data_IF_602323623328
#
_entry.id   IF_602323623328
#
_cell.length_a   1.000
_cell.length_b   1.000
_cell.length_c   1.000
_cell.angle_alpha   90.00
_cell.angle_beta   90.00
_cell.angle_gamma   90.00
#
_symmetry.space_group_name_H-M   'P 1'
#
loop_
_entity.id
_entity.type
_entity.pdbx_description
1 polymer ?
#
# COMPACT_ATOMS: atom_id res chain seq x y z
N UNK A 1 -1.30 9.10 20.94
CA UNK A 1 -1.59 7.64 20.11
C UNK A 1 -0.50 7.26 19.29
N UNK A 2 -0.04 6.45 20.35
CA UNK A 2 1.50 5.72 19.48
C UNK A 2 0.94 4.50 18.64
N UNK A 3 1.39 4.35 17.77
CA UNK A 3 2.63 4.49 16.76
C UNK A 3 2.70 3.43 15.96
N UNK A 4 3.06 3.52 14.67
CA UNK A 4 4.07 2.82 13.75
C UNK A 4 3.48 1.48 13.24
N UNK A 5 1.75 1.58 13.39
CA UNK A 5 0.87 0.66 12.73
C UNK A 5 0.11 0.76 11.48
N UNK A 6 1.05 1.21 10.58
CA UNK A 6 0.61 1.38 9.25
C UNK A 6 -1.27 0.65 8.94
N UNK A 7 -1.99 1.85 8.90
CA UNK A 7 -2.90 1.43 8.96
C UNK A 7 -3.41 -0.06 7.89
N UNK A 8 -4.05 -0.94 8.94
CA UNK A 8 -4.56 -1.81 8.78
C UNK A 8 -5.13 -2.11 7.32
N UNK A 9 -6.04 -0.70 6.69
CA UNK A 9 -6.03 -0.92 5.62
C UNK A 9 -5.27 -1.01 4.22
N UNK A 10 -4.23 -0.27 4.52
CA UNK A 10 -3.03 -0.16 3.81
C UNK A 10 -2.41 -1.60 3.45
N UNK A 11 -2.57 -1.89 4.64
CA UNK A 11 -2.30 -3.52 3.97
C UNK A 11 -2.64 -4.32 3.23
N UNK A 12 -4.15 -4.51 3.97
CA UNK A 12 -4.94 -5.16 3.32
C UNK A 12 -5.22 -4.73 1.27
N UNK A 13 -4.59 -3.59 1.02
CA UNK A 13 -5.01 -2.34 -0.35
C UNK A 13 -3.85 -3.19 -1.22
N UNK A 14 -2.03 -3.18 -0.50
CA UNK A 14 -1.48 -3.68 -0.93
C UNK A 14 -0.85 -5.21 -1.40
N UNK A 15 -1.49 -5.78 -0.31
CA UNK A 15 -1.33 -7.31 -0.57
C UNK A 15 -2.16 -7.58 -1.62
N UNK A 16 -3.85 -6.99 -1.89
CA UNK A 16 -4.76 -7.20 -2.83
C UNK A 16 -4.24 -6.92 -4.20
N UNK A 17 -2.97 -6.06 -4.29
CA UNK A 17 -1.86 -5.02 -5.73
C UNK A 17 -1.53 -5.95 -5.97
N UNK A 18 -0.65 -6.81 -4.86
CA UNK A 18 0.96 -8.20 -5.38
C UNK A 18 -0.07 -9.10 -5.46
N UNK A 19 -1.32 -9.93 -4.94
CA UNK A 19 -1.36 -10.96 -5.28
C UNK A 19 -2.47 -10.82 -6.83
N UNK A 20 -2.86 -9.50 -6.93
CA UNK A 20 -3.60 -9.31 -8.57
C UNK A 20 -2.52 -8.88 -9.13
N UNK A 21 -1.07 -8.65 -9.16
CA UNK A 21 -0.41 -8.05 -10.35
C UNK A 21 -1.30 -7.31 -10.61
N UNK A 22 -1.77 -5.73 -9.39
CA UNK A 22 -2.50 -4.50 -10.10
C UNK A 22 -1.26 -3.24 -9.89
N UNK A 23 -1.43 -2.33 -10.72
CA UNK A 23 -0.55 -1.22 -10.43
C UNK A 23 -1.74 -0.55 -9.69
N UNK A 24 -1.26 0.48 -8.30
CA UNK A 24 -1.78 1.21 -7.62
C UNK A 24 -1.80 2.57 -7.63
N UNK A 25 -3.19 2.99 -7.91
CA UNK A 25 -3.05 4.51 -8.06
C UNK A 25 -3.30 5.36 -6.43
N UNK A 26 -2.29 5.63 -6.31
CA UNK A 26 -2.42 6.82 -5.16
C UNK A 26 -1.51 7.85 -5.04
N UNK A 27 -1.94 8.99 -4.58
CA UNK A 27 -0.72 10.21 -3.99
C UNK A 27 0.01 9.44 -2.94
N UNK A 28 -0.26 8.83 -2.10
CA UNK A 28 0.21 8.06 -1.11
C UNK A 28 1.95 7.60 -1.26
N UNK A 29 2.69 8.19 -0.95
CA UNK A 29 4.12 7.39 -1.19
C UNK A 29 4.56 6.43 0.05
N UNK A 30 3.76 6.63 1.20
CA UNK A 30 3.94 5.33 2.34
C UNK A 30 3.67 3.83 2.04
N UNK A 31 3.03 3.47 0.57
CA UNK A 31 2.52 2.40 -0.14
C UNK A 31 3.52 1.90 -0.85
N UNK A 32 4.76 2.67 -1.20
CA UNK A 32 5.63 2.02 -1.78
C UNK A 32 6.38 1.52 -0.79
N UNK A 33 6.65 1.27 0.18
CA UNK A 33 6.98 0.53 1.39
C UNK A 33 6.48 -1.23 1.40
N UNK A 34 5.45 -1.20 0.93
CA UNK A 34 5.12 -2.82 0.90
C UNK A 34 5.46 -3.36 -1.05
N UNK A 35 6.18 -2.56 -1.45
CA UNK A 35 6.54 -3.23 -2.89
C UNK A 35 5.25 -3.33 -3.50
N UNK A 36 4.84 -2.37 -3.80
CA UNK A 36 3.59 -2.22 -4.94
C UNK A 36 4.10 -1.35 -5.88
N UNK A 37 3.60 -2.12 -7.12
CA UNK A 37 3.71 -0.75 -8.46
C UNK A 37 3.05 0.10 -7.81
N UNK A 38 3.31 1.67 -7.75
CA UNK A 38 2.62 2.71 -7.77
C UNK A 38 2.42 3.67 -8.72
N UNK A 39 0.92 4.12 -9.43
CA UNK A 39 1.27 5.67 -10.52
C UNK A 39 0.68 6.35 -9.72
N UNK A 40 0.82 7.94 -9.84
CA UNK A 40 0.63 9.10 -9.38
C UNK A 40 -0.51 10.22 -9.98
#
# INVERSE_FOLDING_TARGET
MDGAHRDPFDRMIAAQALLENMVLVSRDTALDAFGVTRLW
#
